data_IF_010892713082
#
_entry.id   IF_010892713082
#
_cell.length_a   1.000
_cell.length_b   1.000
_cell.length_c   1.000
_cell.angle_alpha   90.00
_cell.angle_beta   90.00
_cell.angle_gamma   90.00
#
_symmetry.space_group_name_H-M   'P 1'
#
loop_
_entity.id
_entity.type
_entity.pdbx_description
1 polymer ?
#
# COMPACT_ATOMS: atom_id res chain seq x y z
N UNK A 1 -0.66 3.35 1.15
CA UNK A 1 0.52 2.44 -0.04
C UNK A 1 1.25 3.19 -1.17
N UNK A 2 2.15 2.60 -0.99
CA UNK A 2 3.64 3.67 -2.49
C UNK A 2 3.48 2.79 -2.90
N UNK A 3 3.63 2.85 -4.31
CA UNK A 3 3.67 2.35 -5.91
C UNK A 3 4.91 3.03 -6.47
N UNK A 4 5.97 1.93 -7.51
CA UNK A 4 6.99 1.85 -7.97
C UNK A 4 7.40 1.10 -8.97
N UNK A 5 8.15 2.21 -9.51
CA UNK A 5 8.10 1.08 -11.32
C UNK A 5 9.71 1.39 -11.63
N UNK A 6 10.28 0.42 -11.94
CA UNK A 6 11.95 0.17 -12.14
C UNK A 6 12.10 -0.34 -13.31
N UNK A 7 13.17 -0.29 -13.99
CA UNK A 7 13.80 -0.70 -15.31
C UNK A 7 14.84 -2.15 -15.12
N UNK A 8 15.59 -1.72 -13.70
CA UNK A 8 16.60 -2.44 -13.61
C UNK A 8 16.27 -3.40 -12.04
N UNK A 9 15.56 -2.80 -11.72
CA UNK A 9 15.01 -3.61 -10.13
C UNK A 9 16.05 -2.83 -8.85
N UNK A 10 16.64 -2.45 -9.35
CA UNK A 10 17.84 -1.86 -8.73
C UNK A 10 17.47 -0.11 -8.04
N UNK A 11 16.93 0.62 -9.14
CA UNK A 11 16.41 2.16 -9.05
C UNK A 11 15.32 1.96 -9.60
N UNK A 12 14.78 2.85 -8.33
CA UNK A 12 12.75 2.72 -8.27
C UNK A 12 12.43 4.34 -8.10
N UNK A 13 11.59 4.64 -9.39
CA UNK A 13 10.67 5.65 -9.03
C UNK A 13 9.40 5.34 -8.42
N UNK A 14 8.73 6.28 -7.52
CA UNK A 14 7.80 6.28 -6.96
C UNK A 14 6.84 7.05 -8.27
N UNK A 15 5.64 6.17 -8.50
CA UNK A 15 4.77 6.63 -9.09
C UNK A 15 3.53 8.01 -8.14
N UNK A 16 3.15 6.86 -7.41
CA UNK A 16 2.08 7.64 -6.03
C UNK A 16 2.05 7.09 -5.11
N UNK A 17 1.64 8.19 -4.22
CA UNK A 17 1.53 7.42 -2.27
C UNK A 17 0.14 7.31 -2.45
N UNK A 18 -0.85 6.65 -1.93
CA UNK A 18 -1.95 6.19 -1.90
C UNK A 18 -2.48 6.16 0.01
N UNK A 19 -2.31 7.49 0.32
CA UNK A 19 -3.13 7.00 1.85
C UNK A 19 -4.85 6.16 1.63
N UNK A 20 -4.72 5.57 3.06
CA UNK A 20 -5.99 5.01 3.51
C UNK A 20 -6.91 6.18 4.31
N UNK A 21 -8.33 5.67 3.69
CA UNK A 21 -9.50 6.71 3.92
C UNK A 21 -10.02 5.87 5.46
N UNK A 22 -9.51 4.64 5.81
CA UNK A 22 -10.26 3.81 7.09
C UNK A 22 -10.01 4.55 8.65
N UNK A 23 -10.78 4.51 9.43
CA UNK A 23 -10.90 5.02 10.34
C UNK A 23 -9.82 4.43 10.99
N UNK A 24 -9.30 4.88 12.56
CA UNK A 24 -7.94 3.92 12.88
C UNK A 24 -8.96 3.48 14.28
N UNK A 25 -10.30 3.24 14.42
CA UNK A 25 -11.03 2.83 15.49
C UNK A 25 -12.09 2.51 14.17
N UNK A 26 -12.08 0.86 14.31
CA UNK A 26 -13.39 0.47 13.47
C UNK A 26 -13.40 -1.31 14.18
N UNK A 27 -14.76 -1.83 13.85
CA UNK A 27 -15.02 -2.97 14.04
C UNK A 27 -15.65 -3.76 13.16
N UNK A 28 -15.65 -2.90 11.67
CA UNK A 28 -16.32 -3.66 10.99
C UNK A 28 -15.13 -4.03 9.76
N UNK A 29 -15.27 -5.45 9.16
CA UNK A 29 -14.69 -5.97 8.28
C UNK A 29 -14.99 -5.28 6.99
N UNK A 30 -14.04 -4.71 6.08
CA UNK A 30 -13.52 -4.45 4.70
C UNK A 30 -13.20 -4.64 3.61
N UNK A 31 -12.99 -4.33 3.10
CA UNK A 31 -12.17 -4.75 1.78
C UNK A 31 -11.94 -3.01 1.33
N UNK A 32 -10.77 -2.79 0.78
CA UNK A 32 -10.66 -1.28 -0.13
C UNK A 32 -9.25 -1.60 -1.08
N UNK A 33 -9.83 -1.37 -2.24
CA UNK A 33 -9.09 -1.44 -3.11
C UNK A 33 -8.55 0.17 -3.19
N UNK A 34 -7.28 -0.08 -3.92
CA UNK A 34 -6.01 1.03 -3.37
C UNK A 34 -5.18 1.18 -5.63
N UNK A 35 -5.45 2.37 -6.20
CA UNK A 35 -5.12 2.42 -7.35
C UNK A 35 -4.08 3.86 -7.20
N UNK A 36 -2.88 3.49 -8.19
CA UNK A 36 -1.93 4.41 -8.17
C UNK A 36 -2.29 5.06 -9.40
N UNK A 37 -2.11 6.22 -9.48
CA UNK A 37 -2.58 7.18 -10.58
C UNK A 37 -1.38 7.64 -11.45
N UNK A 38 -1.30 7.24 -12.78
CA UNK A 38 0.28 7.41 -13.53
C UNK A 38 0.31 9.33 -13.89
N UNK A 39 -0.33 9.87 -12.99
CA UNK A 39 -0.11 11.36 -13.62
C UNK A 39 0.81 12.25 -13.80
N UNK A 40 2.19 11.65 -13.10
CA UNK A 40 3.57 12.47 -13.18
C UNK A 40 4.40 11.92 -13.98
N UNK A 41 4.09 10.53 -13.86
CA UNK A 41 4.90 9.72 -15.05
C UNK A 41 5.10 9.99 -16.22
N UNK A 42 5.95 10.06 -17.22
CA UNK A 42 5.92 9.63 -18.39
C UNK A 42 5.54 8.35 -18.93
N UNK A 43 4.76 8.09 -20.29
CA UNK A 43 4.87 6.99 -20.69
C UNK A 43 5.81 6.17 -21.20
N UNK A 44 6.68 5.51 -20.22
CA UNK A 44 7.64 4.77 -20.32
C UNK A 44 7.49 2.97 -20.15
N UNK A 45 8.36 2.33 -20.75
CA UNK A 45 8.23 0.80 -20.21
C UNK A 45 9.49 0.76 -19.57
N UNK A 46 8.36 0.04 -18.85
CA UNK A 46 9.02 -0.05 -17.14
C UNK A 46 8.90 -1.89 -16.77
N UNK A 47 9.93 -2.63 -16.25
CA UNK A 47 9.94 -4.20 -16.27
C UNK A 47 10.01 -4.36 -14.78
N UNK A 48 9.86 -3.83 -13.97
CA UNK A 48 9.88 -3.90 -12.65
C UNK A 48 8.78 -2.93 -12.31
N UNK A 49 7.86 -3.61 -11.16
CA UNK A 49 6.78 -2.95 -10.32
C UNK A 49 7.09 -3.54 -8.92
N UNK A 50 6.73 -2.47 -7.69
CA UNK A 50 6.99 -2.63 -6.66
C UNK A 50 5.82 -2.17 -5.63
N UNK A 51 5.29 -2.34 -5.08
CA UNK A 51 4.31 -1.87 -3.99
C UNK A 51 5.08 -2.27 -2.74
N UNK A 52 4.66 -1.15 -1.53
CA UNK A 52 5.25 -0.80 -0.31
C UNK A 52 3.61 -0.25 0.62
N UNK A 53 3.31 -1.31 1.11
CA UNK A 53 2.37 -1.28 2.20
C UNK A 53 2.92 -1.13 3.40
N UNK A 54 2.54 -0.57 4.24
CA UNK A 54 2.99 -0.41 5.92
C UNK A 54 1.80 -0.71 6.69
N UNK A 55 2.52 -1.59 7.63
CA UNK A 55 1.64 -1.92 8.88
C UNK A 55 0.94 -0.85 9.47
N UNK A 56 -0.61 -0.96 10.67
CA UNK A 56 -0.96 -0.12 11.03
C UNK A 56 0.15 0.33 12.40
N UNK A 57 0.97 -0.66 12.67
CA UNK A 57 2.01 -0.66 13.76
C UNK A 57 1.60 -1.70 14.67
N UNK A 58 1.61 -1.03 16.16
CA UNK A 58 1.01 -1.95 17.13
C UNK A 58 -0.28 -1.72 17.27
N UNK A 59 -1.01 -2.46 17.90
CA UNK A 59 -2.22 -2.39 17.68
C UNK A 59 -2.73 -1.38 19.17
N UNK A 60 -3.93 -0.62 18.66
CA UNK A 60 -3.78 0.66 19.59
C UNK A 60 -4.62 0.19 20.87
N UNK A 61 -4.95 1.33 21.69
CA UNK A 61 -5.11 1.65 23.20
C UNK A 61 -6.78 0.58 23.54
N UNK A 62 -7.69 1.03 22.27
CA UNK A 62 -9.14 0.42 21.72
C UNK A 62 -9.72 -0.72 21.52
N UNK A 63 -7.93 -1.46 21.18
CA UNK A 63 -8.59 -2.80 20.51
C UNK A 63 -7.84 -4.02 21.57
N UNK A 64 -8.55 -4.86 22.04
CA UNK A 64 -8.22 -5.98 22.74
C UNK A 64 -6.98 -6.76 22.91
N UNK A 65 -5.93 -6.48 21.59
CA UNK A 65 -4.64 -7.08 21.72
C UNK A 65 -3.65 -5.72 21.63
N UNK A 66 -4.46 -4.59 22.32
CA UNK A 66 -3.08 -3.58 22.29
C UNK A 66 -1.78 -3.92 22.51
N UNK A 67 -0.87 -3.29 21.93
CA UNK A 67 0.77 -3.24 21.94
C UNK A 67 0.93 -4.20 21.24
N UNK A 68 0.62 -5.50 20.44
CA UNK A 68 1.00 -6.17 19.93
C UNK A 68 1.24 -6.25 18.34
N UNK A 69 1.74 -6.80 17.52
CA UNK A 69 1.79 -6.66 16.31
C UNK A 69 0.33 -6.84 15.43
N UNK A 70 0.59 -5.66 14.82
CA UNK A 70 -0.73 -6.21 13.51
C UNK A 70 -0.32 -6.74 12.25
N UNK A 71 -1.30 -7.30 11.70
CA UNK A 71 -1.26 -8.17 10.39
C UNK A 71 -1.84 -7.06 8.91
N UNK A 72 -1.20 -7.54 7.92
CA UNK A 72 -1.71 -6.72 6.59
C UNK A 72 -2.22 -8.18 6.03
N UNK A 73 -2.93 -8.31 5.26
CA UNK A 73 -3.72 -8.75 4.56
C UNK A 73 -3.81 -8.61 2.77
N UNK A 74 -3.47 -9.12 1.78
CA UNK A 74 -3.64 -8.08 0.61
C UNK A 74 -4.35 -9.61 -0.32
N UNK A 75 -4.79 -9.41 -1.20
CA UNK A 75 -5.09 -10.32 -2.12
C UNK A 75 -4.58 -10.47 -3.58
N UNK A 76 -4.98 -9.31 -3.90
CA UNK A 76 -4.03 -9.31 -5.36
C UNK A 76 -3.50 -7.79 -6.09
N UNK A 77 -2.44 -8.00 -6.15
CA UNK A 77 -1.38 -6.64 -6.84
C UNK A 77 -1.58 -6.86 -8.37
N UNK A 78 -2.42 -5.78 -8.90
CA UNK A 78 -2.74 -6.11 -10.33
C UNK A 78 -2.12 -4.82 -10.88
N UNK A 79 -1.33 -5.04 -12.06
CA UNK A 79 -0.46 -4.52 -13.04
C UNK A 79 -1.08 -4.27 -14.84
N UNK A 80 -1.58 -3.40 -14.93
CA UNK A 80 -2.81 -3.14 -16.52
C UNK A 80 -1.44 -2.18 -17.16
#
# INVERSE_FOLDING_TARGET
MCFYVSKDSVNWTLIDSVETNKPGESHEVSISKFEATFYEIKPEKYKYAKMIAKNFGPMPAWHEGRGHPTFIFIDEFEVK
#
